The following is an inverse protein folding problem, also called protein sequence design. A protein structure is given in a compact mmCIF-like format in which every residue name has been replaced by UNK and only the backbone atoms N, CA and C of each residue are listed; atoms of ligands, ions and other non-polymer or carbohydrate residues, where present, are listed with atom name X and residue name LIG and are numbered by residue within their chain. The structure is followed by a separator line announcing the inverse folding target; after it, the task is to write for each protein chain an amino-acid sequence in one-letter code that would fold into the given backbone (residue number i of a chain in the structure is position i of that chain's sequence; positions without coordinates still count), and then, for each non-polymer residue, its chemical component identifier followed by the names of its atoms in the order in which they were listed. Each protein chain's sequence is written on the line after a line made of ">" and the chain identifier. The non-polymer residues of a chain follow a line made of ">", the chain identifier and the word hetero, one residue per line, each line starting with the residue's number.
data_IF_463782429497
#
_entry.id   IF_463782429497
#
_cell.length_a   1.000
_cell.length_b   1.000
_cell.length_c   1.000
_cell.angle_alpha   90.00
_cell.angle_beta   90.00
_cell.angle_gamma   90.00
#
_symmetry.space_group_name_H-M   'P 1'
#
loop_
_entity.id
_entity.type
_entity.pdbx_description
1 polymer ?
#
# COMPACT_ATOMS: atom_id res chain seq x y z
N UNK A 1 33.33 -25.81 -20.87
CA UNK A 1 32.53 -25.73 -19.94
C UNK A 1 31.68 -24.62 -19.80
N UNK A 2 29.82 -24.74 -21.01
CA UNK A 2 29.78 -23.26 -20.57
C UNK A 2 28.63 -22.92 -19.41
N UNK A 3 28.87 -21.73 -19.34
CA UNK A 3 27.89 -21.47 -17.68
C UNK A 3 27.09 -20.30 -18.74
N UNK A 4 26.00 -21.28 -19.04
CA UNK A 4 24.32 -20.28 -19.85
C UNK A 4 23.81 -19.43 -18.40
N UNK A 5 24.18 -17.72 -18.89
CA UNK A 5 23.73 -16.70 -17.68
C UNK A 5 22.47 -16.45 -18.31
N UNK A 6 21.35 -16.27 -17.56
CA UNK A 6 20.10 -16.52 -17.51
C UNK A 6 20.03 -15.14 -18.84
N UNK A 7 19.13 -15.59 -19.60
CA UNK A 7 19.28 -14.54 -20.71
C UNK A 7 17.88 -13.65 -20.11
N UNK A 8 18.31 -12.51 -19.86
CA UNK A 8 17.20 -10.87 -19.72
C UNK A 8 16.80 -11.03 -21.00
N UNK A 9 15.54 -11.51 -21.33
CA UNK A 9 14.38 -11.17 -22.42
C UNK A 9 14.62 -9.90 -22.60
N UNK A 10 14.34 -9.33 -24.04
CA UNK A 10 13.96 -7.93 -24.04
C UNK A 10 12.58 -7.39 -23.72
N UNK A 11 12.38 -6.42 -23.46
CA UNK A 11 11.10 -5.61 -22.72
C UNK A 11 9.93 -6.34 -22.83
N UNK A 12 9.95 -6.16 -24.38
CA UNK A 12 8.69 -6.02 -25.57
C UNK A 12 8.62 -8.06 -25.42
N UNK A 13 9.34 -8.64 -25.63
CA UNK A 13 9.14 -10.17 -25.77
C UNK A 13 8.78 -10.86 -24.26
N UNK A 14 9.23 -10.49 -22.72
CA UNK A 14 8.60 -10.02 -21.88
C UNK A 14 6.76 -10.12 -22.04
N UNK A 15 6.84 -8.59 -22.32
CA UNK A 15 5.34 -8.36 -22.28
C UNK A 15 4.42 -9.08 -23.14
N UNK A 16 5.01 -9.32 -24.33
CA UNK A 16 4.33 -10.19 -24.80
C UNK A 16 4.35 -11.29 -24.58
N UNK A 17 5.24 -12.39 -23.49
CA UNK A 17 4.65 -13.33 -23.09
C UNK A 17 4.04 -13.07 -21.51
N UNK A 18 4.04 -12.32 -20.98
CA UNK A 18 3.19 -11.68 -19.36
C UNK A 18 1.29 -11.96 -20.07
N UNK A 19 1.28 -10.79 -20.82
CA UNK A 19 -0.29 -10.89 -21.64
C UNK A 19 -0.39 -11.91 -21.93
N UNK A 20 -0.03 -13.26 -22.85
CA UNK A 20 -0.16 -14.06 -23.22
C UNK A 20 -0.43 -15.12 -21.90
N UNK A 21 -0.05 -15.20 -20.49
CA UNK A 21 -0.53 -15.23 -19.35
C UNK A 21 -1.57 -14.86 -18.38
N UNK A 22 -1.36 -13.50 -18.86
CA UNK A 22 -2.97 -13.18 -18.00
C UNK A 22 -4.06 -13.50 -18.96
N UNK A 23 -4.09 -13.95 -20.24
CA UNK A 23 -4.81 -14.09 -21.12
C UNK A 23 -5.51 -15.60 -20.95
N UNK A 24 -4.32 -16.37 -20.18
CA UNK A 24 -4.37 -17.64 -19.44
C UNK A 24 -5.22 -18.08 -18.34
N UNK A 25 -4.80 -16.46 -17.49
CA UNK A 25 -5.55 -16.77 -15.96
C UNK A 25 -7.02 -16.27 -16.62
N UNK A 26 -7.19 -15.63 -17.19
CA UNK A 26 -8.63 -15.23 -17.85
C UNK A 26 -9.62 -16.43 -18.27
N UNK A 27 -9.13 -17.06 -19.06
CA UNK A 27 -9.54 -18.50 -19.70
C UNK A 27 -9.63 -19.57 -18.51
N UNK A 28 -8.80 -19.67 -17.50
CA UNK A 28 -9.07 -20.81 -16.35
C UNK A 28 -10.30 -19.92 -15.12
N UNK A 29 -10.51 -18.62 -15.34
CA UNK A 29 -11.34 -18.11 -14.40
C UNK A 29 -12.61 -18.40 -15.16
N UNK A 30 -12.69 -18.37 -16.26
CA UNK A 30 -14.30 -18.74 -17.38
C UNK A 30 -14.23 -20.20 -17.28
N UNK A 31 -13.60 -20.66 -16.85
CA UNK A 31 -14.09 -21.97 -16.45
C UNK A 31 -14.19 -22.55 -15.01
N UNK A 32 -14.33 -22.10 -14.11
CA UNK A 32 -14.22 -21.43 -12.41
C UNK A 32 -15.67 -21.54 -12.36
N UNK A 33 -16.63 -22.01 -11.47
CA UNK A 33 -18.17 -22.51 -10.67
C UNK A 33 -17.82 -21.67 -9.85
N UNK A 34 -17.03 -21.38 -8.93
CA UNK A 34 -16.95 -20.89 -7.67
C UNK A 34 -16.50 -19.02 -7.48
N UNK A 35 -17.81 -18.09 -7.18
CA UNK A 35 -17.53 -16.74 -7.19
C UNK A 35 -17.04 -15.83 -6.38
N UNK A 36 -16.69 -16.73 -5.60
CA UNK A 36 -15.72 -16.12 -4.30
C UNK A 36 -14.33 -16.80 -4.91
N UNK A 37 -13.43 -17.64 -5.95
CA UNK A 37 -12.20 -17.89 -6.19
C UNK A 37 -12.50 -16.70 -7.76
N UNK A 38 -13.70 -16.52 -8.37
CA UNK A 38 -13.30 -15.39 -9.27
C UNK A 38 -13.27 -14.16 -9.13
N UNK A 39 -14.02 -13.97 -7.97
CA UNK A 39 -13.77 -12.40 -7.62
C UNK A 39 -11.74 -12.21 -7.38
N UNK A 40 -11.19 -13.01 -6.81
CA UNK A 40 -10.51 -13.21 -6.07
C UNK A 40 -9.29 -13.15 -7.75
N UNK A 41 -9.65 -13.79 -8.67
CA UNK A 41 -8.96 -13.55 -10.32
C UNK A 41 -9.25 -12.21 -10.23
N UNK A 42 -10.29 -11.96 -10.72
CA UNK A 42 -10.47 -10.16 -11.19
C UNK A 42 -9.68 -9.26 -10.62
N UNK A 43 -9.79 -9.71 -9.21
CA UNK A 43 -8.82 -8.50 -8.36
C UNK A 43 -7.06 -8.93 -9.15
N UNK A 44 -7.08 -9.76 -8.88
CA UNK A 44 -5.46 -10.09 -9.07
C UNK A 44 -5.22 -9.45 -10.53
N UNK A 45 -6.20 -9.65 -11.81
CA UNK A 45 -6.11 -8.82 -13.35
C UNK A 45 -6.23 -7.42 -12.80
N UNK A 46 -6.95 -6.97 -12.11
CA UNK A 46 -7.03 -5.33 -11.73
C UNK A 46 -5.24 -4.77 -11.46
N UNK A 47 -5.09 -5.39 -10.47
CA UNK A 47 -3.48 -5.45 -10.19
C UNK A 47 -2.28 -5.28 -10.85
N UNK A 48 -2.50 -6.54 -11.97
CA UNK A 48 -1.36 -6.83 -12.81
C UNK A 48 -1.55 -5.68 -13.81
N UNK A 49 -2.65 -5.40 -14.34
CA UNK A 49 -3.32 -3.90 -14.87
C UNK A 49 -2.00 -3.19 -14.53
N UNK A 50 -2.54 -2.45 -13.06
CA UNK A 50 -2.31 -1.10 -12.48
C UNK A 50 -0.60 -1.45 -12.61
N UNK A 51 0.25 -2.59 -12.09
CA UNK A 51 1.40 -2.62 -12.06
C UNK A 51 2.17 -2.22 -13.55
N UNK A 52 1.37 -3.08 -14.60
CA UNK A 52 2.07 -3.25 -15.89
C UNK A 52 1.87 -1.29 -16.57
N UNK A 53 0.90 -0.57 -16.32
CA UNK A 53 0.87 0.52 -16.18
C UNK A 53 1.67 1.70 -15.27
N UNK A 54 1.92 1.20 -14.33
CA UNK A 54 3.18 1.65 -13.92
C UNK A 54 4.35 1.73 -14.00
N UNK A 55 4.63 0.55 -14.87
CA UNK A 55 6.08 -0.20 -15.57
C UNK A 55 6.20 0.81 -16.68
N UNK A 56 4.85 1.23 -17.81
CA UNK A 56 5.15 2.20 -18.58
C UNK A 56 5.32 2.98 -18.65
N UNK A 57 4.39 4.08 -17.40
CA UNK A 57 4.70 4.87 -17.00
C UNK A 57 6.67 5.51 -16.46
N UNK A 58 6.93 4.43 -16.11
CA UNK A 58 8.43 4.43 -15.51
C UNK A 58 9.31 3.06 -15.65
N UNK A 59 9.70 3.16 -17.06
CA UNK A 59 10.36 1.77 -17.04
C UNK A 59 11.32 1.16 -16.01
N UNK A 60 11.98 2.33 -15.46
CA UNK A 60 12.90 1.96 -14.09
C UNK A 60 12.37 1.10 -13.19
N UNK A 61 10.87 1.14 -13.05
CA UNK A 61 10.43 0.37 -11.96
C UNK A 61 9.94 -1.23 -12.23
N UNK A 62 10.27 -1.28 -13.59
CA UNK A 62 10.60 -2.80 -14.04
C UNK A 62 11.30 -4.16 -13.37
N UNK A 63 12.42 -3.53 -13.25
CA UNK A 63 13.57 -4.30 -12.79
C UNK A 63 12.97 -4.82 -10.96
N UNK A 64 12.09 -3.99 -10.20
CA UNK A 64 11.57 -4.01 -8.88
C UNK A 64 10.03 -5.16 -9.33
N UNK A 65 9.74 -5.67 -10.29
CA UNK A 65 8.77 -6.56 -10.47
C UNK A 65 9.29 -7.63 -11.55
N UNK A 66 10.31 -7.77 -11.57
CA UNK A 66 11.26 -9.33 -12.36
C UNK A 66 10.79 -10.59 -11.67
N UNK A 67 10.82 -10.96 -10.22
CA UNK A 67 10.60 -11.85 -9.42
C UNK A 67 9.25 -12.03 -9.63
N UNK A 68 8.74 -10.80 -9.44
CA UNK A 68 6.81 -11.02 -9.53
C UNK A 68 6.45 -11.58 -10.76
N UNK A 69 6.59 -11.39 -12.17
CA UNK A 69 6.47 -11.69 -13.60
C UNK A 69 7.17 -13.16 -13.92
N UNK A 70 8.25 -13.04 -13.47
CA UNK A 70 8.88 -14.49 -13.74
C UNK A 70 8.56 -15.58 -12.98
N UNK A 71 8.06 -15.71 -11.82
CA UNK A 71 7.93 -16.74 -10.96
C UNK A 71 6.29 -16.53 -10.41
N UNK A 72 6.26 -15.81 -10.36
CA UNK A 72 4.39 -15.32 -8.90
C UNK A 72 3.30 -15.90 -9.97
N UNK A 73 3.56 -14.93 -11.29
CA UNK A 73 2.21 -14.55 -12.16
C UNK A 73 2.13 -16.75 -13.01
N UNK A 74 3.53 -17.11 -13.38
CA UNK A 74 3.30 -18.57 -13.83
C UNK A 74 2.77 -19.08 -12.92
N UNK A 75 3.43 -19.35 -12.09
CA UNK A 75 2.73 -20.29 -10.83
C UNK A 75 1.39 -20.14 -10.50
N UNK A 76 1.19 -18.74 -10.24
CA UNK A 76 -0.55 -18.79 -10.22
C UNK A 76 -1.28 -18.87 -11.30
N UNK A 77 -0.93 -18.87 -12.85
CA UNK A 77 -1.62 -19.61 -14.15
C UNK A 77 -1.83 -21.29 -13.51
N UNK A 78 -0.99 -21.64 -13.09
CA UNK A 78 -1.29 -22.90 -12.94
C UNK A 78 -1.79 -23.78 -11.87
N UNK A 79 -1.70 -22.86 -10.70
CA UNK A 79 -3.09 -23.04 -10.38
C UNK A 79 -4.48 -22.96 -9.89
N UNK A 80 -4.08 -21.97 -10.74
CA UNK A 80 -5.83 -21.87 -11.22
C UNK A 80 -6.15 -22.82 -12.27
N UNK A 81 -5.49 -23.29 -13.50
CA UNK A 81 -5.73 -24.12 -14.20
C UNK A 81 -5.99 -26.14 -13.25
N UNK A 82 -5.26 -26.08 -12.70
CA UNK A 82 -5.18 -27.03 -11.51
C UNK A 82 -6.89 -27.38 -10.58
N UNK A 83 -7.00 -25.84 -10.25
CA UNK A 83 -8.24 -25.54 -9.93
C UNK A 83 -9.38 -26.09 -10.70
N UNK A 84 -9.77 -25.57 -12.01
CA UNK A 84 -10.49 -25.77 -12.89
C UNK A 84 -10.35 -26.73 -13.58
N UNK A 85 -9.69 -28.23 -13.75
CA UNK A 85 -9.43 -29.24 -14.20
C UNK A 85 -10.17 -30.34 -13.05
N UNK A 86 -10.19 -29.96 -11.57
CA UNK A 86 -10.58 -30.64 -10.65
C UNK A 86 -12.12 -30.03 -10.01
N UNK A 87 -12.32 -28.82 -10.92
CA UNK A 87 -14.02 -28.55 -10.75
C UNK A 87 -14.15 -29.14 -12.29
N UNK A 88 -14.40 -29.09 -13.26
CA UNK A 88 -14.70 -29.98 -14.07
C UNK A 88 -14.33 -31.28 -14.57
N UNK A 89 -13.89 -31.68 -13.42
CA UNK A 89 -14.20 -33.81 -13.29
C UNK A 89 -14.97 -34.13 -12.47
N UNK A 90 -15.83 -32.92 -11.90
CA UNK A 90 -17.13 -33.82 -11.19
C UNK A 90 -16.85 -34.72 -10.25
N UNK A 91 -15.41 -34.95 -9.82
CA UNK A 91 -15.60 -36.13 -8.60
C UNK A 91 -15.35 -35.33 -7.46
N UNK A 92 -15.91 -35.28 -6.40
CA UNK A 92 -15.89 -34.94 -5.41
C UNK A 92 -15.32 -36.21 -4.38
N UNK A 93 -13.90 -36.45 -4.48
CA UNK A 93 -12.89 -36.79 -3.55
C UNK A 93 -12.57 -35.93 -2.57
N UNK A 94 -12.00 -36.54 -1.39
CA UNK A 94 -12.22 -35.90 -0.49
C UNK A 94 -10.04 -34.91 -0.68
N UNK A 95 -9.59 -35.91 -1.28
CA UNK A 95 -8.22 -35.10 -1.69
C UNK A 95 -8.66 -34.16 -2.44
N UNK A 96 -9.53 -33.98 -3.84
CA UNK A 96 -9.77 -33.30 -4.51
C UNK A 96 -10.00 -31.97 -3.90
N UNK A 97 -11.17 -31.83 -3.24
CA UNK A 97 -12.02 -31.10 -2.12
C UNK A 97 -10.26 -30.38 -1.20
N UNK A 98 -9.92 -30.96 -0.81
CA UNK A 98 -9.08 -30.49 0.18
C UNK A 98 -7.71 -29.76 -0.87
N UNK A 99 -7.93 -29.85 -2.24
CA UNK A 99 -6.76 -29.41 -3.16
C UNK A 99 -7.44 -28.51 -3.46
N UNK A 100 -8.49 -27.96 -4.06
CA UNK A 100 -9.21 -26.78 -4.26
C UNK A 100 -8.73 -25.96 -2.97
N UNK A 101 -9.07 -26.00 -1.83
CA UNK A 101 -8.98 -25.35 -0.94
C UNK A 101 -7.80 -24.88 -0.51
N UNK A 102 -7.26 -25.60 -0.57
CA UNK A 102 -5.52 -25.27 -0.94
C UNK A 102 -5.44 -24.21 -1.49
N UNK A 103 -5.88 -24.11 -2.58
CA UNK A 103 -5.44 -23.35 -3.98
C UNK A 103 -6.47 -21.86 -3.42
N UNK A 104 -7.77 -21.87 -3.04
CA UNK A 104 -8.60 -21.01 -2.24
C UNK A 104 -7.73 -20.06 -1.24
N UNK A 105 -7.14 -20.70 -0.34
CA UNK A 105 -6.71 -20.01 0.51
C UNK A 105 -4.99 -19.59 0.45
N UNK A 106 -4.22 -19.98 -1.03
CA UNK A 106 -3.22 -19.77 -1.80
C UNK A 106 -3.35 -18.35 -2.40
N UNK A 107 -4.31 -18.31 -3.09
CA UNK A 107 -4.92 -17.50 -4.04
C UNK A 107 -5.77 -16.04 -2.79
N UNK A 108 -5.67 -16.25 -1.71
CA UNK A 108 -5.70 -14.54 -0.48
C UNK A 108 -4.51 -14.12 -0.68
N UNK A 109 -3.21 -14.80 -0.39
CA UNK A 109 -1.83 -14.74 0.01
C UNK A 109 -1.52 -14.20 -1.51
N UNK A 110 -1.48 -14.76 -2.77
CA UNK A 110 -1.40 -14.16 -3.77
C UNK A 110 -1.49 -12.78 -3.67
N UNK A 111 -2.90 -12.70 -3.81
CA UNK A 111 -3.77 -11.04 -4.01
C UNK A 111 -2.79 -10.25 -3.37
N UNK A 112 -2.93 -10.39 -1.32
CA UNK A 112 -2.11 -9.84 -1.13
C UNK A 112 -0.98 -9.25 -1.43
N UNK A 113 -0.16 -10.36 -2.01
CA UNK A 113 1.97 -10.10 -2.19
C UNK A 113 1.59 -9.35 -3.23
N UNK A 114 0.15 -9.41 -4.49
CA UNK A 114 0.01 -8.51 -5.39
C UNK A 114 -0.09 -6.99 -5.29
N UNK A 115 -0.88 -7.03 -4.17
CA UNK A 115 -1.29 -5.48 -3.57
C UNK A 115 -0.07 -4.81 -3.10
N UNK A 116 1.11 -5.64 -2.06
CA UNK A 116 2.05 -4.91 -1.42
C UNK A 116 2.84 -4.58 -2.79
N UNK A 117 3.16 -5.17 -3.92
CA UNK A 117 4.05 -5.07 -4.67
C UNK A 117 3.55 -4.00 -5.54
N UNK A 118 2.40 -3.57 -5.39
CA UNK A 118 2.01 -2.24 -6.71
C UNK A 118 2.28 -1.19 -5.48
N UNK A 119 2.12 -0.81 -4.10
CA UNK A 119 2.10 0.02 -3.35
C UNK A 119 3.78 0.25 -2.92
N UNK A 120 4.60 -0.94 -3.13
CA UNK A 120 6.11 -0.89 -3.24
C UNK A 120 6.39 0.11 -4.56
N UNK A 121 5.73 0.09 -5.96
CA UNK A 121 5.85 0.79 -6.56
C UNK A 121 5.70 1.94 -6.90
N UNK A 122 4.92 2.78 -6.25
CA UNK A 122 4.65 3.78 -5.61
C UNK A 122 5.05 4.81 -4.37
N UNK A 123 5.04 3.79 -3.64
CA UNK A 123 6.03 3.99 -2.24
C UNK A 123 7.01 5.32 -2.28
N UNK A 124 8.27 5.16 -3.19
CA UNK A 124 9.27 5.67 -3.89
C UNK A 124 8.44 7.38 -4.11
N UNK A 125 7.89 7.43 -5.04
CA UNK A 125 7.05 8.62 -5.82
C UNK A 125 6.44 9.44 -4.98
N UNK A 126 5.96 8.52 -3.22
CA UNK A 126 5.20 9.35 -2.45
C UNK A 126 5.98 9.93 -1.30
N UNK A 127 7.13 9.03 -1.10
CA UNK A 127 8.47 9.73 -0.20
C UNK A 127 8.90 10.91 -1.16
N UNK A 128 9.07 11.19 -2.52
CA UNK A 128 9.88 12.34 -3.38
C UNK A 128 8.24 13.37 -2.42
N UNK A 129 7.12 13.31 -3.06
CA UNK A 129 5.76 14.14 -2.88
C UNK A 129 6.03 14.73 -1.30
N UNK A 130 6.00 13.83 -0.23
CA UNK A 130 5.97 14.42 1.06
C UNK A 130 7.28 15.45 1.28
N UNK A 131 8.74 14.79 0.60
CA UNK A 131 9.73 15.65 1.01
C UNK A 131 9.30 16.97 0.41
N UNK A 132 8.66 17.03 -1.03
CA UNK A 132 8.17 18.34 -1.64
C UNK A 132 7.55 19.01 -1.25
N UNK A 133 6.53 18.40 -0.55
CA UNK A 133 5.54 19.16 0.47
C UNK A 133 6.09 20.11 1.49
N UNK A 134 7.08 19.23 2.64
CA UNK A 134 7.30 19.60 3.49
C UNK A 134 8.93 20.58 3.60
N UNK A 135 9.22 21.04 2.28
CA UNK A 135 10.24 22.22 1.99
C UNK A 135 8.79 23.12 1.31
N UNK A 136 8.09 22.96 0.32
CA UNK A 136 6.68 24.18 0.53
C UNK A 136 6.72 24.57 1.70
N UNK A 137 5.90 23.97 2.67
CA UNK A 137 5.31 24.38 3.71
C UNK A 137 6.42 24.87 4.70
N UNK A 138 8.05 24.55 4.76
CA UNK A 138 8.75 25.49 5.29
C UNK A 138 9.08 26.58 4.51
N UNK A 139 9.11 26.75 3.29
CA UNK A 139 9.25 28.28 2.96
C UNK A 139 7.95 28.75 3.18
N UNK A 140 6.77 28.65 2.58
CA UNK A 140 5.49 29.19 3.32
C UNK A 140 5.26 29.52 4.91
N UNK A 141 5.95 28.82 5.68
CA UNK A 141 6.30 29.15 7.29
C UNK A 141 7.13 30.10 7.27
N UNK A 142 8.02 30.21 6.93
CA UNK A 142 9.34 30.94 7.17
C UNK A 142 8.65 32.40 6.26
N UNK A 143 8.38 32.65 5.59
CA UNK A 143 7.72 33.98 4.49
C UNK A 143 6.55 34.61 5.32
N UNK A 144 5.77 33.71 5.91
CA UNK A 144 4.60 34.01 7.02
C UNK A 144 4.83 34.38 8.23
N UNK A 145 5.98 34.02 8.91
CA UNK A 145 6.89 34.29 9.81
C UNK A 145 7.77 35.83 9.66
N UNK A 146 7.56 35.53 8.58
CA UNK A 146 8.32 37.17 7.82
C UNK A 146 7.36 38.17 8.02
N UNK A 147 6.52 38.20 7.60
CA UNK A 147 5.18 39.10 7.63
C UNK A 147 5.15 39.56 8.55
N UNK A 148 4.59 38.43 9.79
CA UNK A 148 4.14 38.86 11.04
C UNK A 148 5.41 39.44 12.15
N UNK A 149 6.41 38.94 11.41
CA UNK A 149 7.60 39.88 12.23
C UNK A 149 7.72 41.24 11.78
N UNK A 150 7.93 41.53 10.42
CA UNK A 150 7.98 42.57 9.44
C UNK A 150 6.81 43.92 9.91
N UNK A 151 5.40 43.54 10.10
CA UNK A 151 4.48 44.01 10.71
C UNK A 151 4.40 44.03 12.35
N UNK A 152 5.49 43.77 12.85
CA UNK A 152 5.48 43.53 14.11
C UNK A 152 4.31 43.24 15.09
N UNK A 153 3.34 42.40 14.93
CA UNK A 153 2.09 41.94 15.25
C UNK A 153 2.40 41.10 16.32
N UNK A 154 3.64 39.97 17.00
CA UNK A 154 4.01 39.81 17.99
C UNK A 154 3.94 40.26 19.14
N UNK A 155 3.23 41.48 19.46
CA UNK A 155 3.33 42.69 20.92
C UNK A 155 2.35 42.76 21.13
N UNK A 156 1.39 41.74 21.71
CA UNK A 156 -0.13 42.36 21.88
C UNK A 156 0.00 43.29 23.43
N UNK A 157 -0.49 44.54 23.50
CA UNK A 157 -0.88 44.72 24.51
C UNK A 157 -0.59 44.29 25.98
N UNK A 158 0.78 44.78 26.54
CA UNK A 158 0.52 44.87 28.23
C UNK A 158 -0.37 45.85 28.60
N UNK A 159 -1.70 45.71 28.62
CA UNK A 159 -2.68 47.02 29.43
C UNK A 159 -2.17 47.74 30.82
N UNK A 160 -2.77 48.45 30.73
CA UNK A 160 -2.37 49.36 32.61
C UNK A 160 -3.42 48.42 33.09
N UNK A 161 -3.79 49.46 34.95
CA UNK A 161 -4.11 48.85 35.64
C UNK A 161 -3.51 47.06 36.05
N UNK A 162 -3.73 47.55 37.53
CA UNK A 162 -4.14 48.00 39.30
C UNK A 162 -3.82 47.13 40.54
N UNK A 163 -3.61 47.59 41.21
CA UNK A 163 -3.44 48.80 41.84
C UNK A 163 -3.32 49.31 43.43
N UNK A 164 -3.18 50.50 43.99
CA UNK A 164 -3.00 50.50 45.67
C UNK A 164 -2.06 49.77 46.48
N UNK A 165 -1.21 49.73 46.92
CA UNK A 165 -0.69 49.65 48.34
C UNK A 165 -0.65 50.27 49.27
N UNK A 166 -1.62 49.70 50.24
CA UNK A 166 -1.94 49.70 51.71
C UNK A 166 -3.31 48.58 51.97
N UNK A 167 -3.12 48.03 52.85
CA UNK A 167 -2.36 47.44 54.35
C UNK A 167 -3.11 47.88 55.41
N UNK A 168 -3.89 46.20 55.54
CA UNK A 168 -4.23 46.25 56.63
C UNK A 168 -4.49 44.47 57.21
N UNK A 169 -4.31 44.16 58.65
CA UNK A 169 -4.16 42.73 58.72
C UNK A 169 -5.03 41.97 58.87
N UNK A 170 -5.30 40.34 58.86
CA UNK A 170 -5.71 40.06 60.37
C UNK A 170 -4.55 38.74 59.85
N UNK A 171 -4.54 37.81 61.22
CA UNK A 171 -4.12 37.01 62.08
C UNK A 171 -5.11 35.86 62.22
N UNK A 172 -5.43 34.55 61.48
CA UNK A 172 -5.95 33.36 62.30
C UNK A 172 -7.15 32.82 61.92
N UNK A 173 -6.99 31.51 61.35
CA UNK A 173 -7.93 30.83 61.03
C UNK A 173 -7.15 28.88 60.40
N UNK A 174 -7.40 28.19 61.93
CA UNK A 174 -7.46 27.01 62.51
C UNK A 174 -7.92 25.91 61.55
N UNK A 175 -7.37 25.29 61.19
CA UNK A 175 -8.07 23.53 60.64
C UNK A 175 -9.13 23.58 60.17
N UNK A 176 -9.28 22.03 59.19
CA UNK A 176 -9.28 21.05 59.20
C UNK A 176 -9.55 20.30 58.11
N UNK A 177 -9.22 18.67 58.37
CA UNK A 177 -9.23 17.73 56.93
C UNK A 177 -10.74 17.28 56.61
N UNK A 178 -10.39 17.11 55.25
CA UNK A 178 -11.81 16.17 54.45
C UNK A 178 -10.64 15.18 53.57
N UNK A 179 -10.55 13.93 53.47
CA UNK A 179 -10.09 13.00 53.08
C UNK A 179 -11.14 11.46 52.73
N UNK A 180 -12.16 11.97 51.71
CA UNK A 180 -12.81 10.64 51.32
C UNK A 180 -12.60 10.98 49.42
N UNK A 181 -12.18 9.24 49.06
CA UNK A 181 -12.63 8.43 48.38
C UNK A 181 -13.74 8.52 47.27
#
# INVERSE_FOLDING_TARGET
>A
MFLDAPMTRTPKEAEEGYSGILRNIRRANDRIADPVLTAKIDRLEDITARIFRAVEEDPKKRNRIDTFLNYYLPTTQKLLDAYAEFDAAGVEGENLRQAKQRIEKTMDSIVAGFEHQLDELYKTDAMDVDSDIRVMETMLHRDTASVEKDFGLGGSAQMASNSAGTGDVDLGGTAAQVREE
#
